data_IF_994124976114
#
_entry.id   IF_994124976114
#
_cell.length_a   1.000
_cell.length_b   1.000
_cell.length_c   1.000
_cell.angle_alpha   90.00
_cell.angle_beta   90.00
_cell.angle_gamma   90.00
#
_symmetry.space_group_name_H-M   'P 1'
#
loop_
_entity.id
_entity.type
_entity.pdbx_description
1 polymer ?
#
# COMPACT_ATOMS: atom_id res chain seq x y z
N UNK A 1 -8.00 -11.13 14.68
CA UNK A 1 -8.21 -10.32 13.55
C UNK A 1 -7.70 -9.30 13.59
N UNK A 2 -6.70 -8.80 12.27
CA UNK A 2 -5.82 -7.71 12.16
C UNK A 2 -6.69 -6.55 11.64
N UNK A 3 -8.25 -7.13 10.81
CA UNK A 3 -8.69 -5.93 10.38
C UNK A 3 -10.33 -6.18 10.98
N UNK A 4 -11.11 -4.83 11.25
CA UNK A 4 -12.49 -5.13 11.75
C UNK A 4 -13.18 -4.72 10.56
N UNK A 5 -12.76 -5.47 9.87
CA UNK A 5 -13.69 -5.42 8.39
C UNK A 5 -14.11 -6.82 7.71
N UNK A 6 -15.09 -6.85 7.50
CA UNK A 6 -15.48 -7.96 6.83
C UNK A 6 -14.85 -8.56 4.69
N UNK A 7 -14.09 -7.46 4.58
CA UNK A 7 -13.88 -7.45 3.15
C UNK A 7 -12.28 -7.27 3.49
N UNK A 8 -11.63 -6.97 4.40
CA UNK A 8 -9.97 -7.55 4.17
C UNK A 8 -9.43 -8.30 5.08
N UNK A 9 -9.02 -9.55 4.82
CA UNK A 9 -8.63 -10.74 4.88
C UNK A 9 -7.13 -10.90 5.20
N UNK A 10 -6.63 -11.17 6.62
CA UNK A 10 -5.62 -11.66 7.27
C UNK A 10 -5.05 -12.96 6.35
N UNK A 11 -6.12 -13.98 6.28
CA UNK A 11 -5.56 -15.40 5.72
C UNK A 11 -4.91 -14.95 4.35
N UNK A 12 -5.13 -13.93 3.21
CA UNK A 12 -4.39 -13.57 2.00
C UNK A 12 -3.02 -13.39 2.50
N UNK A 13 -2.19 -13.38 3.07
CA UNK A 13 -0.63 -12.90 3.23
C UNK A 13 -0.20 -14.48 3.06
N UNK A 14 -1.28 -15.10 3.83
CA UNK A 14 -0.71 -17.03 3.49
C UNK A 14 -1.01 -17.70 2.69
N UNK A 15 -2.13 -17.20 1.97
CA UNK A 15 -2.64 -17.72 0.50
C UNK A 15 -1.73 -17.42 -0.68
N UNK A 16 -1.18 -18.66 -1.41
CA UNK A 16 -0.73 -18.22 -2.22
C UNK A 16 -1.68 -18.34 -3.61
N UNK A 17 -2.86 -18.83 -3.44
CA UNK A 17 -3.36 -18.21 -4.47
C UNK A 17 -4.42 -17.15 -4.15
N UNK A 18 -4.37 -15.85 -3.67
CA UNK A 18 -4.66 -14.70 -3.39
C UNK A 18 -3.61 -13.56 -3.03
N UNK A 19 -2.87 -13.25 -4.84
CA UNK A 19 -1.85 -11.92 -4.83
C UNK A 19 -2.39 -11.19 -5.16
N UNK A 20 -4.03 -10.51 -5.05
CA UNK A 20 -4.88 -9.35 -5.29
C UNK A 20 -6.12 -9.26 -5.19
N UNK A 21 -6.56 -8.26 -4.43
CA UNK A 21 -8.44 -8.28 -4.71
C UNK A 21 -8.86 -7.00 -5.00
N UNK A 22 -9.34 -7.28 -5.78
CA UNK A 22 -9.78 -5.30 -6.27
C UNK A 22 -8.17 -4.87 -7.24
N UNK A 23 -7.64 -5.30 -7.62
CA UNK A 23 -6.21 -4.95 -8.51
C UNK A 23 -6.66 -4.89 -9.87
N UNK A 24 -6.62 -3.51 -10.93
CA UNK A 24 -6.54 -3.65 -11.77
C UNK A 24 -5.85 -4.25 -12.46
N UNK A 25 -6.23 -5.05 -13.91
CA UNK A 25 -5.58 -6.13 -14.23
C UNK A 25 -4.24 -4.92 -15.26
N UNK A 26 -2.75 -5.52 -15.31
CA UNK A 26 -1.73 -4.85 -15.57
C UNK A 26 -1.49 -4.69 -16.73
N UNK A 27 -1.42 -3.89 -17.02
CA UNK A 27 -1.08 -2.90 -18.57
C UNK A 27 0.60 -2.18 -18.62
N UNK A 28 0.54 -2.23 -20.08
CA UNK A 28 1.90 -1.34 -20.03
C UNK A 28 1.75 0.26 -19.88
N UNK A 29 2.97 0.57 -19.26
CA UNK A 29 3.00 2.32 -19.34
C UNK A 29 2.51 3.41 -20.14
N UNK A 30 1.87 3.79 -19.69
CA UNK A 30 0.78 4.62 -20.55
C UNK A 30 0.89 6.62 -20.03
N UNK A 31 0.39 7.34 -20.87
CA UNK A 31 0.20 8.70 -19.82
C UNK A 31 -1.03 9.12 -21.22
N UNK A 32 -2.32 9.08 -20.33
CA UNK A 32 -2.99 10.08 -20.53
C UNK A 32 -3.38 11.52 -20.74
N UNK A 33 -4.05 12.08 -22.07
CA UNK A 33 -4.19 13.29 -21.59
C UNK A 33 -5.30 13.98 -22.24
N UNK A 34 -5.86 14.78 -22.12
CA UNK A 34 -7.09 15.28 -22.68
C UNK A 34 -6.96 16.03 -23.70
N UNK A 35 -5.95 16.62 -24.45
CA UNK A 35 -5.42 17.08 -25.77
C UNK A 35 -4.63 16.22 -26.22
N UNK A 36 -3.90 17.10 -27.49
CA UNK A 36 -2.69 15.72 -28.21
C UNK A 36 -1.71 17.22 -27.81
N UNK A 37 -0.87 16.12 -26.78
CA UNK A 37 0.27 16.92 -25.98
C UNK A 37 1.38 16.85 -26.96
N UNK A 38 2.78 17.61 -26.92
CA UNK A 38 3.79 18.44 -27.27
C UNK A 38 4.57 17.33 -26.81
N UNK A 39 5.83 17.28 -27.71
CA UNK A 39 6.70 15.96 -26.93
C UNK A 39 7.58 16.20 -25.72
N UNK A 40 7.57 15.29 -24.78
CA UNK A 40 7.92 15.54 -23.61
C UNK A 40 7.13 16.44 -22.57
N UNK A 41 5.85 16.88 -22.84
CA UNK A 41 5.21 17.22 -22.06
C UNK A 41 4.24 16.50 -21.39
N UNK A 42 4.29 16.90 -19.78
CA UNK A 42 3.95 16.47 -18.81
C UNK A 42 2.20 16.44 -18.62
N UNK A 43 1.78 14.91 -18.07
CA UNK A 43 0.63 15.26 -18.31
C UNK A 43 -0.59 15.87 -17.12
N UNK A 44 -1.39 16.33 -17.56
CA UNK A 44 -2.22 17.29 -15.96
C UNK A 44 -3.28 16.52 -15.39
N UNK A 45 -3.39 14.86 -16.24
CA UNK A 45 -4.52 14.26 -15.57
C UNK A 45 -3.93 13.07 -14.60
N UNK A 46 -2.91 13.44 -14.00
CA UNK A 46 -2.12 12.62 -12.81
C UNK A 46 -1.90 13.86 -11.44
N UNK A 47 -2.27 13.27 -10.46
CA UNK A 47 -1.83 14.00 -8.94
C UNK A 47 -0.98 12.81 -8.13
N UNK A 48 0.36 13.98 -8.48
CA UNK A 48 0.97 12.52 -7.17
C UNK A 48 0.92 12.87 -5.82
N UNK A 49 0.91 11.56 -5.33
CA UNK A 49 0.90 11.46 -3.89
C UNK A 49 2.23 11.51 -3.41
N UNK A 50 3.20 11.89 -3.23
CA UNK A 50 4.27 11.49 -3.25
C UNK A 50 4.46 12.80 -1.84
N UNK A 51 5.55 12.84 -1.32
CA UNK A 51 5.79 13.65 0.21
C UNK A 51 6.00 13.32 1.46
N UNK A 52 5.30 14.07 2.35
CA UNK A 52 4.66 13.64 3.97
C UNK A 52 3.68 13.35 3.77
N UNK A 53 3.87 11.90 5.12
CA UNK A 53 2.90 10.77 5.37
C UNK A 53 3.36 10.65 6.52
N UNK A 54 2.21 10.17 7.23
CA UNK A 54 2.53 9.76 8.54
C UNK A 54 2.44 8.15 8.34
N UNK A 55 3.22 7.37 9.47
CA UNK A 55 4.44 6.25 9.78
C UNK A 55 3.74 5.68 10.88
N UNK A 56 3.43 4.59 11.10
CA UNK A 56 3.16 3.96 12.51
C UNK A 56 3.99 2.35 12.57
N UNK A 57 5.24 1.69 12.65
CA UNK A 57 5.57 0.77 12.45
C UNK A 57 4.62 -0.71 13.62
N UNK A 58 4.21 -1.84 13.58
CA UNK A 58 3.82 -2.54 14.36
C UNK A 58 4.80 -4.11 13.93
N UNK A 59 4.68 -5.12 15.34
CA UNK A 59 5.37 -5.80 15.12
C UNK A 59 3.79 -7.15 15.24
N UNK A 60 3.23 -7.64 14.53
CA UNK A 60 2.41 -8.10 14.56
C UNK A 60 2.41 -9.27 15.75
N UNK A 61 3.16 -10.00 15.98
CA UNK A 61 3.64 -10.55 17.54
C UNK A 61 3.07 -10.35 18.13
N UNK A 62 3.81 -9.25 18.53
CA UNK A 62 4.04 -7.88 20.20
C UNK A 62 2.63 -7.13 20.26
N UNK A 63 2.21 -6.68 19.05
CA UNK A 63 0.70 -5.66 19.29
C UNK A 63 -0.16 -5.84 18.44
N UNK A 64 -1.27 -6.16 18.85
CA UNK A 64 -2.58 -6.07 18.04
C UNK A 64 -2.66 -4.83 16.75
N UNK A 65 -3.26 -5.05 15.94
CA UNK A 65 -3.13 -4.22 14.54
C UNK A 65 -4.12 -3.31 15.29
N UNK A 66 -3.86 -1.88 15.09
CA UNK A 66 -5.10 -0.92 15.40
C UNK A 66 -6.03 -0.83 14.75
N UNK A 67 -7.14 -0.99 15.35
CA UNK A 67 -8.68 -0.96 14.80
C UNK A 67 -9.60 0.00 13.96
N UNK A 68 -8.83 1.06 14.47
CA UNK A 68 -9.64 2.40 13.70
C UNK A 68 -8.16 3.13 12.67
N UNK A 69 -7.40 2.41 12.43
CA UNK A 69 -6.22 2.63 11.81
C UNK A 69 -6.51 3.45 10.39
N UNK A 70 -7.55 2.42 9.49
CA UNK A 70 -8.32 2.82 7.88
C UNK A 70 -8.72 3.76 8.16
N UNK A 71 -9.57 4.31 9.14
CA UNK A 71 -10.68 4.92 9.81
C UNK A 71 -10.30 6.60 9.38
N UNK A 72 -11.45 7.04 8.68
CA UNK A 72 -10.98 8.60 8.16
C UNK A 72 -10.47 9.92 9.74
N UNK A 73 -10.84 9.19 11.27
CA UNK A 73 -10.55 9.42 12.15
C UNK A 73 -10.11 8.25 13.47
N UNK A 74 -8.75 8.58 13.17
CA UNK A 74 -7.69 7.36 13.49
C UNK A 74 -7.58 8.29 15.11
N UNK A 75 -7.66 7.12 16.34
CA UNK A 75 -7.47 7.94 17.76
C UNK A 75 -6.72 7.22 18.29
N UNK A 76 -5.87 6.42 17.27
CA UNK A 76 -4.47 5.58 17.13
C UNK A 76 -3.32 6.72 17.54
N UNK A 77 -2.37 6.73 18.07
CA UNK A 77 -1.04 7.24 18.47
C UNK A 77 0.13 6.72 18.17
N UNK A 78 1.08 7.28 18.13
CA UNK A 78 2.25 6.98 17.63
C UNK A 78 2.82 6.74 16.38
N UNK A 79 2.13 7.82 15.91
CA UNK A 79 2.50 8.23 14.39
C UNK A 79 3.61 8.95 14.46
N UNK A 80 4.47 8.47 13.65
CA UNK A 80 5.55 9.80 12.83
C UNK A 80 5.94 10.20 11.72
N UNK A 81 6.54 11.15 11.13
CA UNK A 81 6.41 12.08 9.58
C UNK A 81 7.67 10.78 8.87
N UNK A 82 7.10 10.78 7.77
CA UNK A 82 7.89 10.24 6.70
C UNK A 82 7.89 10.68 5.47
N UNK A 83 9.10 11.06 4.61
CA UNK A 83 9.02 11.36 3.43
C UNK A 83 8.72 9.75 2.37
N UNK A 84 7.67 9.69 1.63
CA UNK A 84 7.68 8.99 0.70
C UNK A 84 7.49 9.33 -0.82
N UNK A 85 8.21 8.84 -1.43
CA UNK A 85 8.87 7.27 -1.24
C UNK A 85 9.93 7.42 -0.37
N UNK A 86 10.17 6.50 0.26
CA UNK A 86 11.35 6.21 1.24
C UNK A 86 11.75 4.58 1.90
N UNK A 87 12.71 3.74 2.14
CA UNK A 87 13.08 3.11 2.66
C UNK A 87 13.23 3.17 4.47
N UNK A 88 11.81 1.84 5.40
CA UNK A 88 12.04 2.20 6.68
C UNK A 88 13.34 1.98 7.22
N UNK A 89 14.05 1.16 6.70
CA UNK A 89 15.42 0.73 7.31
C UNK A 89 16.55 1.77 7.14
N UNK A 90 16.56 2.71 5.99
CA UNK A 90 17.24 3.50 6.14
C UNK A 90 16.47 5.16 6.88
N UNK A 91 15.56 5.02 7.38
CA UNK A 91 14.75 5.98 8.32
C UNK A 91 14.83 5.51 9.53
N UNK A 92 15.61 4.44 10.07
CA UNK A 92 15.83 3.49 11.10
C UNK A 92 14.44 3.04 11.78
N UNK A 93 13.24 3.22 11.20
CA UNK A 93 12.17 2.65 11.54
C UNK A 93 12.51 0.82 11.45
N UNK A 94 13.21 0.04 10.60
CA UNK A 94 13.24 -0.90 10.63
C UNK A 94 14.84 -1.45 10.73
N UNK A 95 14.96 -2.68 11.09
CA UNK A 95 16.50 -2.71 10.98
C UNK A 95 17.00 -3.75 9.68
N UNK A 96 17.95 -2.75 9.05
CA UNK A 96 18.54 -2.92 8.01
C UNK A 96 18.89 -4.96 7.80
N UNK A 97 18.43 -5.87 6.40
CA UNK A 97 18.61 -7.13 6.66
C UNK A 97 19.51 -7.58 5.42
N UNK A 98 20.20 -7.94 5.28
CA UNK A 98 21.00 -8.16 4.20
C UNK A 98 21.15 -9.38 4.19
N UNK A 99 20.65 -10.50 2.81
CA UNK A 99 20.90 -11.94 2.86
C UNK A 99 20.75 -11.80 0.82
N UNK A 100 21.38 -13.02 0.65
CA UNK A 100 21.67 -13.59 -0.65
C UNK A 100 21.69 -14.48 -0.89
N UNK A 101 21.79 -15.73 -0.05
CA UNK A 101 21.55 -16.85 -0.38
C UNK A 101 20.78 -17.50 0.83
N UNK A 102 19.80 -17.05 1.61
CA UNK A 102 18.76 -17.46 2.42
C UNK A 102 17.74 -16.33 2.38
N UNK A 103 16.12 -17.14 3.39
CA UNK A 103 15.41 -16.13 3.70
C UNK A 103 15.78 -15.56 4.79
N UNK A 104 14.96 -14.09 5.20
CA UNK A 104 15.13 -13.19 5.80
C UNK A 104 14.54 -13.89 7.43
N UNK A 105 14.34 -14.65 7.54
CA UNK A 105 14.04 -15.12 8.61
C UNK A 105 14.93 -16.23 9.33
N UNK A 106 15.66 -17.20 8.07
CA UNK A 106 16.89 -18.03 8.14
C UNK A 106 17.51 -18.03 9.71
N UNK A 107 17.36 -18.83 10.91
CA UNK A 107 18.46 -19.09 11.80
C UNK A 107 17.41 -18.42 12.92
N UNK A 108 16.73 -17.54 12.73
CA UNK A 108 14.96 -16.84 13.35
C UNK A 108 14.14 -17.66 14.03
N UNK A 109 13.68 -18.03 12.94
CA UNK A 109 11.88 -18.80 12.61
C UNK A 109 12.45 -19.93 11.31
N UNK A 110 11.16 -20.94 11.32
CA UNK A 110 11.18 -21.79 10.22
C UNK A 110 10.17 -21.97 9.81
N UNK A 111 9.82 -21.11 9.09
CA UNK A 111 7.95 -21.01 8.28
C UNK A 111 8.13 -22.43 7.42
N UNK A 112 7.02 -22.78 7.43
CA UNK A 112 6.92 -24.04 5.90
C UNK A 112 6.10 -22.79 5.41
N UNK A 113 6.30 -23.10 3.92
CA UNK A 113 5.34 -22.62 2.70
C UNK A 113 3.90 -23.31 2.86
N UNK A 114 2.92 -22.43 2.65
CA UNK A 114 3.05 -20.73 2.48
C UNK A 114 2.87 -20.01 3.48
N UNK A 115 3.24 -20.65 4.77
CA UNK A 115 2.89 -19.57 6.29
C UNK A 115 4.40 -18.32 5.78
N UNK A 116 4.52 -17.43 6.77
CA UNK A 116 5.14 -16.43 7.28
C UNK A 116 5.95 -16.48 8.23
N UNK A 117 7.09 -15.96 8.54
CA UNK A 117 7.35 -15.38 9.99
C UNK A 117 6.30 -14.81 11.09
N UNK A 118 6.33 -15.66 12.21
CA UNK A 118 5.68 -14.67 14.01
C UNK A 118 5.58 -13.83 13.35
N UNK A 119 7.45 -12.99 13.81
CA UNK A 119 7.36 -11.76 13.62
C UNK A 119 7.64 -10.75 12.70
N UNK A 120 6.23 -10.53 12.04
CA UNK A 120 5.76 -9.66 10.80
C UNK A 120 5.70 -8.08 11.40
N UNK A 121 6.52 -7.10 10.67
CA UNK A 121 5.93 -6.02 10.74
C UNK A 121 5.23 -5.62 9.43
N UNK A 122 4.43 -4.42 9.97
CA UNK A 122 3.49 -4.07 8.73
C UNK A 122 3.73 -2.31 9.62
N UNK A 123 3.74 -1.70 8.21
CA UNK A 123 3.90 -0.56 8.27
C UNK A 123 2.65 0.51 8.21
N UNK A 124 1.90 1.23 8.45
CA UNK A 124 0.86 1.64 8.66
C UNK A 124 1.51 3.23 8.29
N UNK A 125 0.87 3.32 7.22
CA UNK A 125 0.54 4.52 6.28
C UNK A 125 -0.70 5.25 6.22
N UNK A 126 -0.06 6.46 6.78
CA UNK A 126 -1.77 7.95 6.46
C UNK A 126 -1.45 8.81 5.83
N UNK A 127 -2.01 8.94 5.03
CA UNK A 127 -2.19 10.32 4.18
C UNK A 127 -3.35 11.30 3.84
N UNK A 128 -3.35 12.25 4.24
CA UNK A 128 -4.47 13.25 4.28
C UNK A 128 -4.09 14.28 3.00
N UNK A 129 -5.09 14.18 1.87
CA UNK A 129 -5.12 15.46 0.79
C UNK A 129 -6.43 15.68 0.09
N UNK A 130 -6.48 16.42 -0.62
CA UNK A 130 -7.23 17.44 -1.58
C UNK A 130 -7.20 17.00 -2.66
N UNK A 131 -7.69 16.41 -3.71
CA UNK A 131 -8.14 16.47 -4.96
C UNK A 131 -7.44 17.66 -5.81
N UNK A 132 -6.95 17.32 -6.65
CA UNK A 132 -6.27 18.52 -7.45
C UNK A 132 -7.64 18.99 -8.57
N UNK A 133 -7.02 20.00 -9.20
CA UNK A 133 -8.28 20.68 -9.87
C UNK A 133 -9.17 19.72 -11.42
N UNK A 134 -8.02 18.80 -11.71
CA UNK A 134 -8.21 17.67 -12.68
C UNK A 134 -9.05 16.44 -12.22
N UNK A 135 -8.63 15.76 -11.30
CA UNK A 135 -8.95 14.78 -10.56
C UNK A 135 -10.69 14.75 -9.53
N UNK A 136 -10.62 16.55 -9.03
CA UNK A 136 -11.97 17.35 -8.72
C UNK A 136 -12.94 16.93 -10.09
N UNK A 137 -12.39 17.94 -11.18
CA UNK A 137 -13.17 17.44 -12.39
C UNK A 137 -13.69 16.54 -12.83
N UNK A 138 -12.60 15.06 -12.79
CA UNK A 138 -12.83 14.28 -12.91
C UNK A 138 -13.88 13.82 -12.11
N UNK A 139 -13.91 13.62 -11.27
CA UNK A 139 -15.20 13.15 -10.07
C UNK A 139 -16.33 13.88 -10.44
N UNK A 140 -16.57 14.80 -10.68
CA UNK A 140 -18.07 15.57 -11.18
C UNK A 140 -17.66 15.16 -12.69
N UNK A 141 -17.59 14.42 -13.25
CA UNK A 141 -17.99 14.05 -14.42
C UNK A 141 -17.78 12.47 -14.72
N UNK A 142 -17.78 12.33 -13.44
CA UNK A 142 -17.92 10.40 -13.26
C UNK A 142 -16.75 9.62 -13.77
N UNK A 143 -15.54 10.03 -14.03
CA UNK A 143 -14.66 9.45 -14.91
C UNK A 143 -13.76 8.25 -14.04
N UNK A 144 -13.28 7.54 -14.48
CA UNK A 144 -12.50 6.58 -13.41
C UNK A 144 -11.31 7.07 -12.81
N UNK A 145 -11.04 6.87 -11.99
CA UNK A 145 -9.92 7.45 -11.01
C UNK A 145 -9.24 6.16 -10.10
N UNK A 146 -7.85 6.39 -11.11
CA UNK A 146 -7.17 5.12 -10.67
C UNK A 146 -5.73 5.70 -9.78
N UNK A 147 -6.08 4.65 -8.89
CA UNK A 147 -4.57 4.78 -7.68
C UNK A 147 -3.73 3.58 -7.85
N UNK A 148 -2.88 4.22 -8.25
CA UNK A 148 -1.03 3.46 -8.46
C UNK A 148 -0.22 3.47 -7.20
N UNK A 149 0.53 2.21 -6.82
CA UNK A 149 1.33 2.41 -5.97
C UNK A 149 2.79 1.65 -7.36
N UNK A 150 3.48 2.11 -7.26
CA UNK A 150 4.40 2.07 -8.54
C UNK A 150 5.52 1.34 -7.91
N UNK A 151 5.58 0.62 -6.66
CA UNK A 151 6.22 -0.29 -6.02
C UNK A 151 5.87 -0.56 -4.55
N UNK A 152 5.52 -1.82 -3.96
CA UNK A 152 5.70 -1.94 -2.06
C UNK A 152 5.97 -3.15 -1.85
N UNK A 153 6.69 -3.31 -1.14
CA UNK A 153 7.41 -4.44 -0.31
C UNK A 153 6.95 -5.17 0.82
N UNK A 154 5.67 -6.23 0.88
CA UNK A 154 5.76 -7.29 -0.05
C UNK A 154 3.85 -7.63 -0.31
N UNK A 155 3.68 -6.95 0.78
CA UNK A 155 1.72 -6.80 -0.09
C UNK A 155 1.49 -5.71 1.08
N UNK A 156 0.63 -5.20 0.28
CA UNK A 156 -0.14 -3.58 0.47
C UNK A 156 -2.01 -4.09 0.91
N UNK A 157 -2.21 -3.71 1.96
CA UNK A 157 -4.23 -3.43 1.70
C UNK A 157 -4.34 -1.67 2.10
N UNK A 158 -5.29 -1.82 0.65
CA UNK A 158 -5.49 -0.16 1.13
C UNK A 158 -7.10 0.44 1.34
N UNK A 159 -6.93 1.52 1.99
CA UNK A 159 -8.59 1.90 2.32
C UNK A 159 -8.52 3.25 1.83
N UNK A 160 -9.31 3.72 1.26
CA UNK A 160 -9.62 4.88 0.91
C UNK A 160 -11.36 5.40 1.93
N UNK A 161 -10.81 6.60 2.46
CA UNK A 161 -11.78 7.16 3.31
C UNK A 161 -12.80 6.34 4.27
N UNK A 162 -12.03 5.12 5.01
CA UNK A 162 -12.09 4.55 5.88
C UNK A 162 -12.76 2.95 4.58
N UNK A 163 -13.18 3.03 3.43
CA UNK A 163 -13.93 2.35 2.57
C UNK A 163 -12.74 1.38 1.84
N UNK A 164 -12.58 0.02 2.15
CA UNK A 164 -11.57 -1.02 1.55
C UNK A 164 -11.54 -0.71 0.07
N UNK A 165 -10.27 -0.53 -0.55
CA UNK A 165 -10.15 -0.28 -1.53
C UNK A 165 -9.43 -1.89 -2.60
N UNK A 166 -8.92 -2.62 -1.69
CA UNK A 166 -8.00 -3.67 -2.20
C UNK A 166 -6.66 -4.19 -1.78
N UNK A 167 -6.30 -5.34 -1.85
CA UNK A 167 -5.30 -5.83 -1.19
C UNK A 167 -4.05 -6.32 -3.07
N UNK A 168 -2.87 -6.47 -2.88
CA UNK A 168 -2.09 -6.85 -3.66
C UNK A 168 -0.62 -7.24 -3.26
N UNK A 169 -0.21 -8.17 -3.54
CA UNK A 169 1.03 -8.67 -3.71
C UNK A 169 2.12 -8.30 -4.71
N UNK A 170 3.60 -8.29 -4.83
CA UNK A 170 4.73 -8.07 -5.87
C UNK A 170 4.91 -6.62 -5.36
N UNK A 171 6.49 -6.77 -5.10
CA UNK A 171 7.43 -5.87 -4.64
C UNK A 171 7.54 -5.03 -5.49
N UNK A 172 7.79 -5.60 -7.17
CA UNK A 172 8.10 -4.82 -8.26
C UNK A 172 7.70 -4.20 -9.27
N UNK A 173 6.04 -4.76 -9.31
CA UNK A 173 5.33 -4.29 -9.99
C UNK A 173 4.45 -3.28 -10.07
N UNK A 174 3.88 -2.14 -10.28
CA UNK A 174 2.80 -1.40 -9.70
C UNK A 174 1.44 -2.13 -9.94
N UNK A 175 0.74 -1.83 -8.30
CA UNK A 175 -0.61 -2.10 -8.24
C UNK A 175 -1.36 -1.06 -8.41
N UNK A 176 -2.56 -1.36 -9.12
CA UNK A 176 -3.22 -0.13 -9.85
C UNK A 176 -4.66 -0.46 -9.16
N UNK A 177 -5.67 0.51 -8.07
CA UNK A 177 -7.03 0.22 -7.61
C UNK A 177 -7.99 1.44 -8.52
N UNK A 178 -9.04 0.86 -8.69
CA UNK A 178 -10.14 2.07 -8.98
C UNK A 178 -10.76 2.44 -8.21
N UNK A 179 -10.52 3.65 -7.43
CA UNK A 179 -11.19 4.61 -6.48
C UNK A 179 -12.30 5.21 -6.48
N UNK A 180 -13.01 5.40 -7.83
CA UNK A 180 -13.70 6.54 -8.83
C UNK A 180 -15.13 6.64 -7.41
N UNK A 181 -15.51 5.55 -6.60
CA UNK A 181 -16.66 5.59 -5.87
C UNK A 181 -16.32 6.44 -4.80
N UNK A 182 -14.70 6.24 -3.54
CA UNK A 182 -14.37 6.16 -2.74
C UNK A 182 -13.89 7.62 -2.34
N UNK A 183 -13.39 8.04 -3.34
CA UNK A 183 -12.61 9.51 -3.52
C UNK A 183 -14.14 10.42 -3.60
N UNK A 184 -13.16 11.94 -2.44
CA UNK A 184 -14.76 12.99 -2.75
C UNK A 184 -13.77 13.85 -3.15
N UNK A 185 -14.23 15.16 -3.42
CA UNK A 185 -14.01 16.88 -4.15
C UNK A 185 -13.22 17.46 -2.77
N UNK A 186 -13.61 16.61 -1.74
CA UNK A 186 -13.01 17.71 -0.43
C UNK A 186 -11.74 16.69 -0.03
N UNK A 187 -11.66 16.91 1.48
CA UNK A 187 -10.69 16.36 2.60
C UNK A 187 -10.62 14.83 2.17
N UNK A 188 -9.66 14.10 1.98
CA UNK A 188 -9.76 12.15 1.92
C UNK A 188 -8.65 12.33 2.33
N UNK A 189 -9.08 11.14 3.23
CA UNK A 189 -7.59 9.81 4.38
C UNK A 189 -7.27 8.75 3.39
N UNK A 190 -6.00 8.29 2.73
CA UNK A 190 -6.04 7.22 2.12
C UNK A 190 -4.68 6.54 3.60
N UNK A 191 -5.26 5.40 3.96
CA UNK A 191 -4.42 4.79 5.03
C UNK A 191 -4.16 3.23 4.34
N UNK A 192 -2.92 2.70 4.23
CA UNK A 192 -2.09 1.47 3.72
C UNK A 192 -1.70 1.30 4.41
N UNK A 193 -1.62 -0.46 4.80
CA UNK A 193 -0.95 -1.11 5.83
C UNK A 193 0.01 -2.18 4.69
N UNK A 194 1.08 -1.84 4.86
CA UNK A 194 2.48 -2.48 4.26
C UNK A 194 2.95 -3.69 5.05
N UNK A 195 2.85 -4.83 4.76
CA UNK A 195 3.72 -5.99 4.97
C UNK A 195 4.87 -6.37 5.05
N UNK A 196 5.71 -6.60 5.58
CA UNK A 196 6.70 -6.87 5.37
C UNK A 196 7.47 -8.43 4.59
N UNK A 197 6.42 -9.38 5.11
CA UNK A 197 6.14 -10.55 4.58
C UNK A 197 4.85 -10.97 4.27
N UNK A 198 4.51 -11.48 3.20
CA UNK A 198 3.84 -12.24 2.60
C UNK A 198 4.35 -13.81 1.89
N UNK A 199 3.19 -14.55 1.43
CA UNK A 199 3.46 -15.83 0.68
C UNK A 199 4.28 -15.34 -0.10
N UNK A 200 4.23 -14.06 -1.04
CA UNK A 200 4.80 -13.91 -2.40
C UNK A 200 6.63 -13.72 -1.74
N UNK A 201 6.78 -13.65 -0.39
CA UNK A 201 8.52 -13.25 0.12
C UNK A 201 9.02 -14.75 -0.03
N UNK A 202 8.52 -15.36 -0.04
CA UNK A 202 8.70 -16.88 -1.05
C UNK A 202 9.13 -17.12 -2.43
N UNK A 203 8.86 -16.21 -3.41
CA UNK A 203 9.16 -16.09 -5.02
C UNK A 203 9.64 -14.93 -5.03
N UNK A 204 9.93 -13.97 -4.11
CA UNK A 204 10.45 -12.80 -4.47
C UNK A 204 12.20 -12.67 -4.34
N UNK A 205 12.90 -12.30 -5.66
CA UNK A 205 14.05 -12.39 -5.23
C UNK A 205 13.98 -11.44 -4.03
N UNK A 206 15.61 -11.87 -3.15
CA UNK A 206 15.86 -11.24 -2.20
C UNK A 206 17.39 -10.65 -2.15
N UNK A 207 18.00 -10.31 -3.49
CA UNK A 207 19.33 -10.03 -4.11
C UNK A 207 18.83 -8.63 -3.72
#
# INVERSE_FOLDING_TARGET
HIFSSTEAQESWLTDPTVFAVNRLPAHSSHHCYDHKPLAGEPTGLKQRLDGQWQVKVVDMSETGFPSDFAQTQCTESGFSSIEVPSNLETKGLLKPQYVNVQYPWDGHEDPQQPNIPQHNHVALYRREFTPSASVTRAIRENRQITLTFHAASTAIYVWLNGTFIGYAEDSFTPSEFDVTDAIQEGHNTLAVACFEFSSAAWFEDQD
#
